data_IF_804054008908
#
_entry.id   IF_804054008908
#
_cell.length_a   1.000
_cell.length_b   1.000
_cell.length_c   1.000
_cell.angle_alpha   90.00
_cell.angle_beta   90.00
_cell.angle_gamma   90.00
#
_symmetry.space_group_name_H-M   'P 1'
#
loop_
_entity.id
_entity.type
_entity.pdbx_description
1 polymer ?
2 branched ?
3 non-polymer ?
4 non-polymer ?
5 non-polymer ?
6 water ?
#
# COMPACT_ATOMS: atom_id res chain seq x y z
N UNK A 5 -14.01 -18.51 -13.33
CA UNK A 5 -15.15 -17.85 -12.64
C UNK A 5 -15.02 -16.33 -12.75
N UNK A 6 -16.15 -15.64 -12.94
CA UNK A 6 -16.14 -14.18 -12.98
C UNK A 6 -16.14 -13.64 -11.55
N UNK A 7 -15.33 -12.61 -11.31
CA UNK A 7 -15.24 -12.01 -10.00
C UNK A 7 -15.80 -10.59 -10.11
N UNK A 8 -16.97 -10.36 -9.49
CA UNK A 8 -17.58 -9.03 -9.44
C UNK A 8 -17.29 -8.44 -8.05
N UNK A 9 -16.85 -7.18 -7.98
CA UNK A 9 -16.59 -6.53 -6.70
C UNK A 9 -17.49 -5.31 -6.62
N UNK A 10 -18.04 -5.06 -5.44
CA UNK A 10 -18.70 -3.79 -5.17
C UNK A 10 -18.12 -3.28 -3.85
N UNK A 11 -17.62 -2.05 -3.86
CA UNK A 11 -16.97 -1.51 -2.67
C UNK A 11 -17.99 -1.32 -1.54
N UNK A 12 -17.52 -1.41 -0.28
CA UNK A 12 -18.43 -1.22 0.85
C UNK A 12 -18.82 0.22 1.12
N UNK A 13 -18.10 1.16 0.49
CA UNK A 13 -18.32 2.57 0.84
C UNK A 13 -17.69 3.39 -0.28
N UNK A 14 -17.95 4.70 -0.28
CA UNK A 14 -17.35 5.57 -1.28
C UNK A 14 -15.85 5.68 -1.02
N UNK A 15 -15.10 5.92 -2.10
CA UNK A 15 -13.67 6.11 -2.03
C UNK A 15 -13.33 7.50 -2.53
N UNK A 16 -12.60 8.26 -1.71
CA UNK A 16 -12.11 9.58 -2.08
C UNK A 16 -10.62 9.40 -2.22
N UNK A 17 -10.10 9.51 -3.46
CA UNK A 17 -8.71 9.10 -3.66
C UNK A 17 -7.73 9.83 -2.72
N UNK A 18 -7.97 11.15 -2.52
CA UNK A 18 -7.05 11.94 -1.69
C UNK A 18 -6.99 11.35 -0.27
N UNK A 19 -8.10 10.80 0.23
CA UNK A 19 -8.12 10.19 1.56
C UNK A 19 -7.63 8.75 1.56
N UNK A 20 -7.82 8.04 0.43
CA UNK A 20 -7.71 6.58 0.44
C UNK A 20 -6.36 6.10 -0.09
N UNK A 21 -5.81 6.75 -1.14
CA UNK A 21 -4.64 6.23 -1.83
C UNK A 21 -3.44 7.09 -1.47
N UNK A 22 -2.51 6.53 -0.66
CA UNK A 22 -1.28 7.23 -0.38
C UNK A 22 -0.11 6.51 -1.07
N UNK A 23 1.11 7.01 -0.86
CA UNK A 23 2.28 6.35 -1.41
C UNK A 23 3.34 6.23 -0.30
N UNK A 24 4.10 5.14 -0.34
CA UNK A 24 5.33 5.07 0.42
C UNK A 24 6.30 6.09 -0.17
N UNK A 25 7.27 6.54 0.65
CA UNK A 25 8.25 7.51 0.18
C UNK A 25 9.54 7.33 0.97
N UNK A 26 10.66 7.57 0.27
CA UNK A 26 11.99 7.40 0.87
C UNK A 26 12.70 8.75 0.78
N UNK A 27 12.02 9.80 1.24
CA UNK A 27 12.46 11.18 1.00
C UNK A 27 13.88 11.42 1.55
N UNK A 28 14.27 10.79 2.65
CA UNK A 28 15.61 11.02 3.22
C UNK A 28 16.76 10.48 2.34
N UNK A 29 16.45 9.69 1.31
CA UNK A 29 17.46 9.25 0.37
C UNK A 29 17.81 10.37 -0.61
N UNK A 30 17.07 11.49 -0.59
CA UNK A 30 17.14 12.49 -1.67
C UNK A 30 17.39 13.87 -1.09
N UNK A 31 17.99 14.76 -1.89
CA UNK A 31 18.07 16.17 -1.53
C UNK A 31 16.65 16.74 -1.40
N UNK A 32 16.47 17.81 -0.60
CA UNK A 32 15.22 18.55 -0.57
C UNK A 32 14.74 18.98 -1.94
N UNK A 33 15.65 19.44 -2.82
CA UNK A 33 15.18 19.86 -4.15
C UNK A 33 14.50 18.67 -4.84
N UNK A 34 15.12 17.49 -4.73
CA UNK A 34 14.64 16.32 -5.44
C UNK A 34 13.34 15.80 -4.80
N UNK A 35 13.27 15.77 -3.46
CA UNK A 35 12.05 15.27 -2.82
C UNK A 35 10.89 16.26 -2.99
N UNK A 36 11.18 17.57 -3.05
CA UNK A 36 10.09 18.49 -3.35
C UNK A 36 9.55 18.28 -4.76
N UNK A 37 10.43 17.89 -5.70
CA UNK A 37 9.92 17.57 -7.04
C UNK A 37 9.06 16.31 -7.01
N UNK A 38 9.44 15.30 -6.22
CA UNK A 38 8.59 14.11 -6.10
C UNK A 38 7.23 14.51 -5.54
N UNK A 39 7.25 15.43 -4.56
CA UNK A 39 6.00 15.87 -3.95
C UNK A 39 5.13 16.60 -4.99
N UNK A 40 5.75 17.47 -5.81
CA UNK A 40 4.99 18.09 -6.91
C UNK A 40 4.24 17.04 -7.74
N UNK A 41 4.91 15.93 -8.07
CA UNK A 41 4.29 14.92 -8.91
C UNK A 41 3.19 14.18 -8.13
N UNK A 42 3.38 14.01 -6.82
CA UNK A 42 2.33 13.38 -6.02
C UNK A 42 1.07 14.28 -5.97
N UNK A 43 1.27 15.57 -5.72
CA UNK A 43 0.13 16.49 -5.65
C UNK A 43 -0.59 16.62 -7.01
N UNK A 44 0.14 16.44 -8.10
CA UNK A 44 -0.49 16.54 -9.41
C UNK A 44 -1.49 15.39 -9.62
N UNK A 45 -1.32 14.27 -8.88
CA UNK A 45 -2.26 13.13 -8.90
C UNK A 45 -3.48 13.41 -8.02
N UNK A 46 -3.46 14.48 -7.21
CA UNK A 46 -4.55 14.75 -6.29
C UNK A 46 -4.44 13.94 -5.00
N UNK A 47 -3.21 13.51 -4.67
CA UNK A 47 -2.95 12.66 -3.50
C UNK A 47 -2.16 13.45 -2.46
N UNK A 48 -2.23 12.99 -1.20
CA UNK A 48 -1.54 13.75 -0.14
C UNK A 48 -0.98 12.85 0.97
N UNK A 49 -1.34 11.55 1.03
CA UNK A 49 -0.83 10.68 2.11
C UNK A 49 0.50 10.04 1.73
N UNK A 50 1.48 10.09 2.68
CA UNK A 50 2.76 9.45 2.47
C UNK A 50 3.08 8.59 3.68
N UNK A 51 3.86 7.51 3.43
CA UNK A 51 4.36 6.65 4.50
C UNK A 51 5.89 6.60 4.40
N UNK A 52 6.57 7.00 5.50
CA UNK A 52 8.02 7.14 5.56
C UNK A 52 8.58 6.06 6.48
N UNK A 53 9.65 5.37 6.03
CA UNK A 53 10.35 4.41 6.87
C UNK A 53 11.46 5.13 7.64
N UNK A 54 11.56 4.88 8.96
CA UNK A 54 12.67 5.37 9.77
C UNK A 54 13.36 4.16 10.37
N UNK A 55 14.69 4.21 10.40
CA UNK A 55 15.48 3.12 10.92
C UNK A 55 16.19 3.62 12.17
N UNK A 56 15.90 2.98 13.30
CA UNK A 56 16.43 3.46 14.58
C UNK A 56 17.95 3.57 14.57
N UNK A 57 18.65 2.62 13.93
CA UNK A 57 20.12 2.64 13.99
C UNK A 57 20.72 3.76 13.14
N UNK A 58 19.89 4.45 12.34
CA UNK A 58 20.34 5.60 11.57
C UNK A 58 20.05 6.90 12.33
N UNK A 59 19.01 6.89 13.18
CA UNK A 59 18.57 8.05 13.91
C UNK A 59 19.35 8.20 15.23
N UNK A 60 19.68 7.08 15.88
CA UNK A 60 20.39 7.11 17.15
C UNK A 60 21.62 6.22 16.95
N UNK A 61 22.78 6.84 16.74
CA UNK A 61 23.95 6.12 16.27
C UNK A 61 24.80 5.62 17.43
N UNK A 62 24.53 6.13 18.63
CA UNK A 62 25.09 5.59 19.86
C UNK A 62 24.04 5.93 20.92
N UNK A 63 24.14 5.41 22.14
CA UNK A 63 23.06 5.63 23.10
C UNK A 63 22.93 7.13 23.40
N UNK A 64 21.70 7.67 23.23
CA UNK A 64 21.39 9.08 23.45
C UNK A 64 22.14 10.04 22.52
N UNK A 65 22.67 9.53 21.41
CA UNK A 65 23.36 10.36 20.41
C UNK A 65 22.56 10.23 19.11
N UNK A 66 22.07 11.37 18.60
CA UNK A 66 21.12 11.31 17.48
C UNK A 66 21.59 12.09 16.27
N UNK A 67 20.97 11.77 15.12
CA UNK A 67 21.22 12.39 13.83
C UNK A 67 19.84 12.81 13.32
N UNK A 68 19.36 13.98 13.76
CA UNK A 68 17.98 14.36 13.50
C UNK A 68 17.85 15.56 12.56
N UNK A 69 18.95 16.20 12.13
CA UNK A 69 18.81 17.45 11.38
C UNK A 69 17.99 17.25 10.09
N UNK A 70 18.28 16.17 9.36
CA UNK A 70 17.64 16.03 8.05
C UNK A 70 16.18 15.60 8.17
N UNK A 71 15.86 14.85 9.23
CA UNK A 71 14.48 14.49 9.52
C UNK A 71 13.72 15.73 10.00
N UNK A 72 14.38 16.55 10.83
CA UNK A 72 13.74 17.79 11.29
C UNK A 72 13.29 18.63 10.10
N UNK A 73 14.18 18.76 9.12
CA UNK A 73 13.92 19.59 7.95
C UNK A 73 12.84 18.94 7.09
N UNK A 74 12.88 17.61 6.97
CA UNK A 74 11.88 16.89 6.18
C UNK A 74 10.47 17.07 6.76
N UNK A 75 10.35 16.97 8.09
CA UNK A 75 9.05 17.12 8.75
C UNK A 75 8.51 18.54 8.49
N UNK A 76 9.38 19.57 8.61
CA UNK A 76 8.93 20.93 8.33
C UNK A 76 8.46 21.05 6.87
N UNK A 77 9.20 20.44 5.94
CA UNK A 77 8.86 20.46 4.52
C UNK A 77 7.52 19.76 4.28
N UNK A 78 7.30 18.58 4.88
CA UNK A 78 6.05 17.85 4.67
C UNK A 78 4.89 18.70 5.17
N UNK A 79 5.09 19.40 6.30
CA UNK A 79 4.03 20.23 6.86
C UNK A 79 3.76 21.42 5.93
N UNK A 80 4.82 22.03 5.40
CA UNK A 80 4.67 23.19 4.50
C UNK A 80 3.96 22.78 3.20
N UNK A 81 4.20 21.56 2.70
CA UNK A 81 3.55 21.05 1.49
C UNK A 81 2.17 20.46 1.80
N UNK A 82 1.74 20.48 3.07
CA UNK A 82 0.40 20.03 3.46
C UNK A 82 0.19 18.54 3.14
N UNK A 83 1.21 17.71 3.33
CA UNK A 83 1.01 16.27 3.18
C UNK A 83 0.62 15.68 4.53
N UNK A 84 -0.07 14.54 4.48
CA UNK A 84 -0.42 13.82 5.70
C UNK A 84 0.53 12.63 5.76
N UNK A 85 1.17 12.41 6.92
CA UNK A 85 2.25 11.44 6.92
C UNK A 85 2.07 10.40 8.01
N UNK A 86 2.35 9.13 7.67
CA UNK A 86 2.55 8.08 8.65
C UNK A 86 4.04 7.77 8.65
N UNK A 87 4.65 7.77 9.85
CA UNK A 87 6.06 7.37 9.97
C UNK A 87 6.11 6.06 10.75
N UNK A 88 6.92 5.10 10.29
CA UNK A 88 7.15 3.89 11.11
C UNK A 88 8.62 3.86 11.51
N UNK A 89 8.88 3.37 12.73
CA UNK A 89 10.25 3.17 13.17
C UNK A 89 10.52 1.68 13.27
N UNK A 90 11.66 1.25 12.70
CA UNK A 90 11.96 -0.18 12.71
C UNK A 90 13.45 -0.39 12.98
N UNK A 91 13.73 -1.59 13.50
CA UNK A 91 15.12 -2.01 13.70
C UNK A 91 15.62 -1.57 15.08
N UNK A 92 16.65 -2.26 15.58
CA UNK A 92 17.23 -1.88 16.86
C UNK A 92 18.49 -1.02 16.66
N UNK A 93 18.60 0.05 17.46
CA UNK A 93 19.90 0.71 17.62
C UNK A 93 20.94 -0.26 18.17
N UNK A 94 22.22 0.03 17.90
CA UNK A 94 23.27 -0.93 18.23
C UNK A 94 23.34 -1.16 19.74
N UNK A 95 23.05 -0.14 20.55
CA UNK A 95 23.25 -0.27 22.00
C UNK A 95 22.18 -1.20 22.62
N UNK A 96 21.10 -1.52 21.89
CA UNK A 96 19.93 -2.13 22.50
C UNK A 96 19.55 -3.44 21.79
N UNK A 97 20.27 -3.79 20.72
CA UNK A 97 19.90 -4.92 19.87
C UNK A 97 20.06 -6.23 20.65
N UNK A 98 19.19 -7.21 20.33
CA UNK A 98 19.35 -8.60 20.80
C UNK A 98 20.26 -9.41 19.87
N UNK A 99 20.80 -8.80 18.80
CA UNK A 99 21.65 -9.56 17.86
C UNK A 99 22.83 -10.15 18.62
N UNK A 100 23.28 -11.38 18.28
CA UNK A 100 24.60 -11.84 18.73
C UNK A 100 25.68 -10.95 18.14
N UNK A 101 26.85 -10.86 18.82
CA UNK A 101 27.94 -9.99 18.41
C UNK A 101 28.34 -10.23 16.95
N UNK A 102 28.32 -11.48 16.48
CA UNK A 102 28.83 -11.84 15.15
C UNK A 102 27.81 -11.62 14.02
N UNK A 103 26.54 -11.32 14.34
CA UNK A 103 25.52 -11.22 13.29
C UNK A 103 25.86 -10.07 12.34
N UNK A 104 25.77 -10.29 10.99
CA UNK A 104 25.90 -9.17 10.05
C UNK A 104 24.63 -8.30 9.92
N UNK A 105 23.58 -8.65 10.65
CA UNK A 105 22.29 -7.98 10.51
C UNK A 105 21.89 -7.39 11.87
N UNK A 106 22.74 -6.52 12.41
CA UNK A 106 22.59 -6.08 13.80
C UNK A 106 21.22 -5.45 14.09
N UNK A 107 20.62 -4.74 13.13
CA UNK A 107 19.41 -4.00 13.46
C UNK A 107 18.16 -4.85 13.15
N UNK A 108 18.34 -6.10 12.64
CA UNK A 108 17.18 -6.91 12.27
C UNK A 108 16.70 -7.78 13.44
N UNK A 109 17.22 -7.49 14.63
CA UNK A 109 16.81 -8.19 15.84
C UNK A 109 16.01 -7.19 16.66
N UNK A 110 15.02 -7.64 17.45
CA UNK A 110 14.26 -6.73 18.30
C UNK A 110 15.06 -6.18 19.48
N UNK A 111 14.57 -5.08 20.11
CA UNK A 111 15.29 -4.49 21.23
C UNK A 111 15.26 -5.41 22.45
N UNK A 112 16.30 -5.32 23.30
CA UNK A 112 16.35 -6.10 24.52
C UNK A 112 15.25 -5.64 25.46
N UNK A 113 14.88 -4.35 25.35
CA UNK A 113 13.90 -3.79 26.27
C UNK A 113 12.92 -2.98 25.43
N UNK A 114 11.66 -3.44 25.31
CA UNK A 114 10.69 -2.75 24.46
C UNK A 114 10.41 -1.33 24.96
N UNK A 115 10.58 -1.08 26.28
CA UNK A 115 10.32 0.28 26.78
C UNK A 115 11.30 1.27 26.18
N UNK A 116 12.56 0.85 25.91
CA UNK A 116 13.53 1.81 25.37
C UNK A 116 13.06 2.27 23.98
N UNK A 117 12.65 1.32 23.16
CA UNK A 117 12.07 1.64 21.85
C UNK A 117 10.84 2.55 22.00
N UNK A 118 9.94 2.19 22.93
CA UNK A 118 8.72 2.99 23.17
C UNK A 118 9.05 4.47 23.47
N UNK A 119 10.09 4.68 24.30
CA UNK A 119 10.51 6.04 24.64
C UNK A 119 10.95 6.80 23.38
N UNK A 120 11.60 6.11 22.44
CA UNK A 120 12.05 6.81 21.22
C UNK A 120 10.86 7.20 20.34
N UNK A 121 9.86 6.33 20.26
CA UNK A 121 8.68 6.71 19.46
C UNK A 121 7.93 7.86 20.12
N UNK A 122 7.91 7.90 21.46
CA UNK A 122 7.31 9.05 22.15
C UNK A 122 8.12 10.33 21.87
N UNK A 123 9.45 10.22 21.88
CA UNK A 123 10.30 11.39 21.65
C UNK A 123 10.08 11.91 20.23
N UNK A 124 9.93 10.99 19.26
CA UNK A 124 9.69 11.43 17.89
C UNK A 124 8.32 12.10 17.75
N UNK A 125 7.29 11.51 18.37
CA UNK A 125 5.94 12.07 18.26
C UNK A 125 5.89 13.45 18.93
N UNK A 126 6.61 13.60 20.07
CA UNK A 126 6.63 14.90 20.76
C UNK A 126 7.36 15.92 19.87
N UNK A 127 8.42 15.48 19.21
CA UNK A 127 9.24 16.41 18.44
C UNK A 127 8.51 16.85 17.17
N UNK A 128 7.68 15.95 16.63
CA UNK A 128 7.07 16.18 15.32
C UNK A 128 5.54 16.08 15.47
N UNK A 129 4.90 17.07 16.11
CA UNK A 129 3.44 17.02 16.30
C UNK A 129 2.64 17.08 15.01
N UNK A 130 3.26 17.45 13.88
CA UNK A 130 2.50 17.50 12.63
C UNK A 130 2.26 16.11 12.02
N UNK A 131 3.04 15.08 12.40
CA UNK A 131 2.90 13.75 11.82
C UNK A 131 1.52 13.18 12.16
N UNK A 132 0.80 12.61 11.18
CA UNK A 132 -0.59 12.24 11.41
C UNK A 132 -0.73 10.90 12.14
N UNK A 133 0.23 9.99 11.94
CA UNK A 133 0.09 8.69 12.58
C UNK A 133 1.47 8.07 12.77
N UNK A 134 1.59 7.20 13.80
CA UNK A 134 2.88 6.59 14.11
C UNK A 134 2.71 5.07 14.04
N UNK A 135 3.69 4.37 13.40
CA UNK A 135 3.55 2.94 13.17
C UNK A 135 4.74 2.21 13.80
N UNK A 136 4.44 1.05 14.43
CA UNK A 136 5.39 0.38 15.34
C UNK A 136 6.03 -0.81 14.64
N UNK A 137 7.29 -0.66 14.22
CA UNK A 137 8.07 -1.71 13.55
C UNK A 137 7.50 -1.99 12.15
N UNK A 138 7.97 -3.06 11.52
CA UNK A 138 7.53 -3.41 10.18
C UNK A 138 7.73 -4.92 10.02
N UNK A 139 6.72 -5.59 9.41
CA UNK A 139 6.80 -6.99 8.99
C UNK A 139 7.48 -7.88 10.03
N UNK A 140 7.01 -7.92 11.30
CA UNK A 140 7.65 -8.77 12.30
C UNK A 140 7.47 -10.26 12.05
N UNK A 141 6.62 -10.61 11.05
CA UNK A 141 6.48 -12.01 10.66
C UNK A 141 7.56 -12.46 9.67
N UNK A 142 8.44 -11.54 9.26
CA UNK A 142 9.48 -11.87 8.29
C UNK A 142 10.83 -11.83 8.98
N UNK A 143 11.66 -12.84 8.70
CA UNK A 143 12.97 -12.99 9.34
C UNK A 143 13.79 -11.71 9.18
N UNK A 144 13.71 -11.08 7.99
CA UNK A 144 14.52 -9.91 7.70
C UNK A 144 14.21 -8.69 8.56
N UNK A 145 13.10 -8.71 9.33
CA UNK A 145 12.81 -7.59 10.24
C UNK A 145 12.79 -8.05 11.70
N UNK A 146 12.88 -9.37 11.95
CA UNK A 146 12.77 -9.81 13.33
C UNK A 146 13.41 -11.17 13.48
N UNK A 147 14.71 -11.12 13.84
CA UNK A 147 15.49 -12.34 13.94
C UNK A 147 15.54 -12.81 15.39
N UNK A 148 15.84 -14.09 15.70
CA UNK A 148 16.09 -15.12 14.70
C UNK A 148 14.84 -15.89 14.25
N UNK A 149 13.68 -15.58 14.84
CA UNK A 149 12.43 -16.26 14.59
C UNK A 149 11.28 -15.33 14.95
N UNK A 150 10.15 -15.48 14.23
CA UNK A 150 9.01 -14.65 14.56
C UNK A 150 8.55 -14.92 15.99
N UNK A 151 8.10 -13.84 16.69
CA UNK A 151 7.84 -13.92 18.12
C UNK A 151 6.58 -13.11 18.41
N UNK A 152 5.35 -13.67 18.30
CA UNK A 152 4.14 -12.91 18.58
C UNK A 152 4.12 -12.23 19.95
N UNK A 153 4.60 -12.93 20.98
CA UNK A 153 4.54 -12.40 22.34
C UNK A 153 5.47 -11.20 22.45
N UNK A 154 6.66 -11.31 21.83
CA UNK A 154 7.61 -10.21 21.85
C UNK A 154 7.13 -8.99 21.07
N UNK A 155 6.48 -9.23 19.92
CA UNK A 155 5.94 -8.09 19.16
C UNK A 155 4.81 -7.44 19.94
N UNK A 156 3.97 -8.28 20.56
CA UNK A 156 2.84 -7.76 21.31
C UNK A 156 3.35 -6.83 22.44
N UNK A 157 4.42 -7.27 23.13
CA UNK A 157 4.95 -6.44 24.22
C UNK A 157 5.54 -5.15 23.66
N UNK A 158 6.21 -5.22 22.50
CA UNK A 158 6.73 -4.00 21.89
C UNK A 158 5.58 -3.06 21.50
N UNK A 159 4.54 -3.64 20.89
CA UNK A 159 3.41 -2.82 20.46
C UNK A 159 2.71 -2.20 21.67
N UNK A 160 2.48 -2.98 22.74
CA UNK A 160 1.84 -2.41 23.93
C UNK A 160 2.67 -1.26 24.50
N UNK A 161 3.97 -1.48 24.74
CA UNK A 161 4.77 -0.40 25.33
C UNK A 161 4.71 0.86 24.45
N UNK A 162 4.83 0.67 23.11
CA UNK A 162 4.85 1.78 22.19
C UNK A 162 3.50 2.50 22.19
N UNK A 163 2.38 1.73 22.21
CA UNK A 163 1.06 2.34 22.16
C UNK A 163 0.84 3.20 23.42
N UNK A 164 1.24 2.67 24.58
CA UNK A 164 1.08 3.44 25.81
C UNK A 164 1.89 4.74 25.73
N UNK A 165 3.15 4.66 25.30
CA UNK A 165 4.04 5.83 25.25
C UNK A 165 3.54 6.87 24.24
N UNK A 166 3.05 6.40 23.08
CA UNK A 166 2.58 7.35 22.07
C UNK A 166 1.31 8.05 22.53
N UNK A 167 0.46 7.32 23.26
CA UNK A 167 -0.81 7.89 23.70
C UNK A 167 -0.60 8.86 24.86
N UNK A 168 0.49 8.65 25.62
CA UNK A 168 0.83 9.63 26.66
C UNK A 168 1.20 10.97 26.02
N UNK A 169 1.89 10.95 24.87
CA UNK A 169 2.22 12.18 24.17
C UNK A 169 0.95 12.79 23.58
N UNK A 170 0.12 11.96 22.93
CA UNK A 170 -1.06 12.50 22.25
C UNK A 170 -2.12 11.41 22.26
N UNK A 171 -3.08 11.47 23.21
CA UNK A 171 -4.05 10.38 23.34
C UNK A 171 -4.97 10.26 22.14
N UNK A 172 -5.00 11.28 21.30
CA UNK A 172 -5.95 11.23 20.19
C UNK A 172 -5.33 10.68 18.90
N UNK A 173 -4.00 10.59 18.85
CA UNK A 173 -3.31 10.33 17.59
C UNK A 173 -3.30 8.84 17.30
N UNK A 174 -3.65 8.42 16.05
CA UNK A 174 -3.63 7.00 15.73
C UNK A 174 -2.27 6.33 16.00
N UNK A 175 -2.37 5.09 16.48
CA UNK A 175 -1.23 4.18 16.60
C UNK A 175 -1.47 3.05 15.60
N UNK A 176 -0.49 2.84 14.72
CA UNK A 176 -0.63 1.86 13.65
C UNK A 176 0.27 0.69 14.02
N UNK A 177 -0.30 -0.52 14.05
CA UNK A 177 0.57 -1.67 14.26
C UNK A 177 1.44 -1.92 13.03
N UNK A 178 2.47 -2.79 13.16
CA UNK A 178 3.35 -3.10 12.04
C UNK A 178 2.57 -3.62 10.83
N UNK A 179 2.96 -3.16 9.63
CA UNK A 179 2.44 -3.81 8.43
C UNK A 179 2.96 -5.24 8.41
N UNK A 180 2.06 -6.22 8.34
CA UNK A 180 2.48 -7.62 8.35
C UNK A 180 2.80 -8.03 6.92
N UNK A 181 3.91 -8.77 6.73
CA UNK A 181 4.25 -9.20 5.38
C UNK A 181 3.16 -10.17 4.86
N UNK A 182 2.82 -10.07 3.55
CA UNK A 182 1.85 -10.98 2.95
C UNK A 182 0.49 -10.78 3.62
N UNK A 183 -0.15 -11.88 4.06
CA UNK A 183 -1.39 -11.83 4.82
C UNK A 183 -1.13 -12.16 6.30
N UNK A 184 0.12 -11.93 6.74
CA UNK A 184 0.60 -12.13 8.13
C UNK A 184 1.15 -13.54 8.38
N UNK A 185 1.21 -14.39 7.34
CA UNK A 185 1.74 -15.74 7.51
C UNK A 185 3.13 -15.75 8.15
N UNK A 186 3.37 -16.75 9.01
CA UNK A 186 4.71 -16.92 9.59
C UNK A 186 5.33 -18.24 9.10
N UNK A 187 6.67 -18.36 9.09
CA UNK A 187 7.34 -19.61 8.69
C UNK A 187 6.85 -20.86 9.45
N UNK A 188 6.52 -20.69 10.73
CA UNK A 188 6.12 -21.86 11.49
C UNK A 188 4.69 -22.33 11.19
N UNK A 189 3.98 -21.61 10.31
CA UNK A 189 2.69 -22.11 9.88
C UNK A 189 1.54 -21.38 10.55
N UNK A 190 1.81 -20.63 11.62
CA UNK A 190 0.77 -19.78 12.19
C UNK A 190 0.67 -18.53 11.35
N UNK A 191 -0.31 -17.68 11.68
CA UNK A 191 -0.33 -16.32 11.13
C UNK A 191 -0.19 -15.36 12.30
N UNK A 192 0.47 -14.22 12.01
CA UNK A 192 0.72 -13.23 13.06
C UNK A 192 -0.61 -12.63 13.54
N UNK A 193 -1.57 -12.43 12.63
CA UNK A 193 -2.85 -11.94 13.11
C UNK A 193 -3.51 -12.93 14.07
N UNK A 194 -3.48 -14.23 13.73
CA UNK A 194 -4.09 -15.22 14.62
C UNK A 194 -3.36 -15.25 15.97
N UNK A 195 -2.03 -15.24 15.90
CA UNK A 195 -1.25 -15.33 17.14
C UNK A 195 -1.45 -14.10 18.03
N UNK A 196 -1.46 -12.89 17.40
CA UNK A 196 -1.72 -11.68 18.19
C UNK A 196 -3.14 -11.66 18.74
N UNK A 197 -4.09 -12.17 17.95
CA UNK A 197 -5.47 -12.19 18.44
C UNK A 197 -5.58 -13.10 19.67
N UNK A 198 -4.87 -14.25 19.66
CA UNK A 198 -4.91 -15.17 20.81
C UNK A 198 -4.33 -14.50 22.04
N UNK A 199 -3.44 -13.52 21.81
CA UNK A 199 -2.83 -12.75 22.90
C UNK A 199 -3.69 -11.54 23.29
N UNK A 200 -4.85 -11.36 22.64
CA UNK A 200 -5.74 -10.25 22.98
C UNK A 200 -5.26 -8.87 22.52
N UNK A 201 -4.39 -8.82 21.50
CA UNK A 201 -3.76 -7.56 21.15
C UNK A 201 -4.75 -6.54 20.56
N UNK A 202 -5.90 -7.03 20.08
CA UNK A 202 -6.96 -6.12 19.60
C UNK A 202 -7.40 -5.16 20.71
N UNK A 203 -7.16 -5.52 21.99
CA UNK A 203 -7.54 -4.63 23.07
C UNK A 203 -6.78 -3.30 23.04
N UNK A 204 -5.62 -3.25 22.35
CA UNK A 204 -4.87 -1.99 22.26
C UNK A 204 -5.51 -1.00 21.28
N UNK A 205 -6.40 -1.46 20.41
CA UNK A 205 -7.09 -0.51 19.56
C UNK A 205 -6.17 0.12 18.52
N UNK A 206 -5.14 -0.63 18.04
CA UNK A 206 -4.25 -0.08 17.01
C UNK A 206 -4.82 -0.42 15.63
N UNK A 207 -4.42 0.40 14.64
CA UNK A 207 -4.81 0.12 13.26
C UNK A 207 -4.08 -1.15 12.78
N UNK A 208 -4.82 -2.02 12.06
CA UNK A 208 -4.24 -3.24 11.53
C UNK A 208 -3.83 -3.00 10.08
N UNK A 209 -2.75 -3.65 9.63
CA UNK A 209 -2.31 -3.44 8.25
C UNK A 209 -1.46 -4.63 7.81
N UNK A 210 -1.58 -4.99 6.52
CA UNK A 210 -0.76 -6.04 5.95
C UNK A 210 -0.40 -5.69 4.52
N UNK A 211 0.54 -6.45 3.95
CA UNK A 211 1.29 -6.12 2.74
C UNK A 211 1.15 -7.30 1.78
N UNK A 212 -0.04 -7.46 1.16
CA UNK A 212 -0.38 -8.70 0.51
C UNK A 212 0.23 -8.87 -0.88
N UNK A 213 1.55 -9.03 -0.96
CA UNK A 213 2.27 -9.17 -2.23
C UNK A 213 1.89 -10.52 -2.86
N UNK A 214 1.46 -10.51 -4.14
CA UNK A 214 1.19 -11.70 -4.95
C UNK A 214 1.86 -11.49 -6.29
N UNK A 215 2.21 -12.59 -6.98
CA UNK A 215 2.98 -12.47 -8.20
C UNK A 215 2.17 -11.69 -9.25
N UNK A 216 0.88 -12.05 -9.41
CA UNK A 216 -0.01 -11.38 -10.36
C UNK A 216 -0.93 -10.44 -9.58
N UNK A 217 -1.65 -9.55 -10.26
CA UNK A 217 -2.50 -8.61 -9.52
C UNK A 217 -3.54 -9.31 -8.68
N UNK A 218 -4.07 -10.47 -9.14
CA UNK A 218 -5.25 -11.04 -8.49
C UNK A 218 -4.93 -12.37 -7.80
N UNK A 219 -3.64 -12.67 -7.62
CA UNK A 219 -3.26 -13.91 -6.93
C UNK A 219 -1.86 -14.32 -7.40
N UNK A 220 -1.34 -15.46 -6.94
CA UNK A 220 0.03 -15.80 -7.32
C UNK A 220 0.11 -16.55 -8.67
N UNK A 221 -0.92 -17.34 -9.02
CA UNK A 221 -0.81 -18.21 -10.20
C UNK A 221 -2.07 -18.06 -11.04
N UNK A 222 -1.98 -18.22 -12.38
CA UNK A 222 -3.14 -18.02 -13.24
C UNK A 222 -4.36 -18.89 -12.91
N UNK A 223 -4.09 -20.11 -12.40
CA UNK A 223 -5.15 -21.06 -12.05
C UNK A 223 -5.64 -20.88 -10.62
N UNK A 224 -5.13 -19.86 -9.89
CA UNK A 224 -5.60 -19.62 -8.54
C UNK A 224 -5.60 -18.12 -8.24
N UNK A 225 -6.54 -17.37 -8.81
CA UNK A 225 -6.56 -15.92 -8.58
C UNK A 225 -7.40 -15.66 -7.33
N UNK A 226 -6.80 -15.89 -6.16
CA UNK A 226 -7.60 -15.89 -4.94
C UNK A 226 -7.33 -14.64 -4.10
N UNK A 227 -6.74 -13.59 -4.69
CA UNK A 227 -6.46 -12.40 -3.90
C UNK A 227 -7.73 -11.87 -3.22
N UNK A 228 -8.81 -11.73 -4.01
CA UNK A 228 -10.02 -11.11 -3.50
C UNK A 228 -10.58 -11.96 -2.34
N UNK A 229 -10.68 -13.28 -2.53
CA UNK A 229 -11.27 -14.08 -1.46
C UNK A 229 -10.37 -14.11 -0.21
N UNK A 230 -9.05 -14.06 -0.41
CA UNK A 230 -8.12 -14.09 0.72
C UNK A 230 -8.18 -12.75 1.46
N UNK A 231 -8.20 -11.61 0.73
CA UNK A 231 -8.30 -10.29 1.35
C UNK A 231 -9.64 -10.17 2.08
N UNK A 232 -10.74 -10.66 1.45
CA UNK A 232 -12.05 -10.57 2.09
C UNK A 232 -12.01 -11.33 3.42
N UNK A 233 -11.38 -12.52 3.41
CA UNK A 233 -11.37 -13.36 4.61
C UNK A 233 -10.61 -12.66 5.76
N UNK A 234 -9.41 -12.14 5.45
CA UNK A 234 -8.58 -11.49 6.46
C UNK A 234 -9.31 -10.24 6.96
N UNK A 235 -9.85 -9.44 6.04
CA UNK A 235 -10.47 -8.19 6.44
C UNK A 235 -11.70 -8.46 7.32
N UNK A 236 -12.51 -9.47 6.98
CA UNK A 236 -13.68 -9.79 7.83
C UNK A 236 -13.19 -10.22 9.22
N UNK A 237 -12.11 -10.99 9.27
CA UNK A 237 -11.57 -11.44 10.57
C UNK A 237 -11.09 -10.25 11.41
N UNK A 238 -10.41 -9.29 10.76
CA UNK A 238 -9.95 -8.09 11.48
C UNK A 238 -11.15 -7.26 11.97
N UNK A 239 -12.15 -7.06 11.09
CA UNK A 239 -13.36 -6.37 11.53
C UNK A 239 -13.99 -7.06 12.75
N UNK A 240 -14.04 -8.40 12.71
CA UNK A 240 -14.69 -9.22 13.73
C UNK A 240 -13.93 -9.16 15.06
N UNK A 241 -12.65 -8.79 15.00
CA UNK A 241 -11.83 -8.59 16.20
C UNK A 241 -11.94 -7.15 16.72
N UNK A 242 -12.65 -6.28 16.02
CA UNK A 242 -12.87 -4.91 16.49
C UNK A 242 -11.71 -3.95 16.22
N UNK A 243 -10.94 -4.19 15.14
CA UNK A 243 -9.87 -3.25 14.80
C UNK A 243 -10.52 -1.90 14.45
N UNK A 244 -9.88 -0.75 14.75
CA UNK A 244 -10.45 0.56 14.41
C UNK A 244 -10.46 0.84 12.92
N UNK A 245 -9.48 0.27 12.20
CA UNK A 245 -9.31 0.54 10.77
C UNK A 245 -8.41 -0.56 10.24
N UNK A 246 -8.48 -0.74 8.92
CA UNK A 246 -7.59 -1.65 8.20
C UNK A 246 -6.90 -0.86 7.10
N UNK A 247 -5.54 -0.86 7.12
CA UNK A 247 -4.82 -0.24 6.01
C UNK A 247 -4.09 -1.35 5.28
N UNK A 248 -3.61 -1.03 4.07
CA UNK A 248 -2.52 -1.84 3.50
C UNK A 248 -1.35 -0.90 3.26
N UNK A 249 -0.31 -0.99 4.08
CA UNK A 249 0.74 0.03 4.04
C UNK A 249 1.81 -0.22 3.00
N UNK A 250 1.73 -1.35 2.24
CA UNK A 250 2.78 -1.63 1.25
C UNK A 250 2.22 -2.65 0.26
N UNK A 251 2.24 -2.30 -1.03
CA UNK A 251 1.84 -3.23 -2.09
C UNK A 251 2.39 -2.63 -3.39
N UNK A 252 2.67 -3.50 -4.38
CA UNK A 252 3.22 -2.98 -5.62
C UNK A 252 4.15 -4.00 -6.28
N UNK A 253 4.70 -3.59 -7.44
CA UNK A 253 5.58 -4.42 -8.25
C UNK A 253 6.76 -3.58 -8.74
N UNK A 254 7.91 -4.26 -8.98
CA UNK A 254 9.12 -3.61 -9.46
C UNK A 254 9.21 -3.75 -10.98
N UNK A 255 9.71 -2.67 -11.64
CA UNK A 255 9.91 -2.72 -13.09
C UNK A 255 11.30 -3.25 -13.45
N UNK A 256 12.04 -3.76 -12.45
CA UNK A 256 13.44 -4.16 -12.66
C UNK A 256 13.61 -5.17 -13.79
N UNK A 257 14.80 -5.17 -14.42
CA UNK A 257 15.08 -6.04 -15.56
C UNK A 257 15.62 -7.40 -15.13
N UNK A 258 16.08 -7.47 -13.87
CA UNK A 258 16.51 -8.73 -13.30
C UNK A 258 17.95 -8.61 -12.80
N UNK A 259 18.63 -9.73 -12.43
CA UNK A 259 18.04 -11.06 -12.50
C UNK A 259 16.88 -11.26 -11.53
N UNK A 260 16.00 -12.20 -11.86
CA UNK A 260 14.85 -12.48 -11.03
C UNK A 260 15.30 -12.74 -9.59
N UNK A 261 14.65 -12.03 -8.66
CA UNK A 261 14.78 -12.27 -7.24
C UNK A 261 13.37 -12.18 -6.66
N UNK A 262 12.73 -13.35 -6.51
CA UNK A 262 11.38 -13.49 -5.99
C UNK A 262 10.35 -13.04 -7.03
N UNK A 263 10.42 -11.80 -7.53
CA UNK A 263 9.36 -11.34 -8.42
C UNK A 263 9.72 -11.62 -9.89
N UNK A 264 8.77 -12.19 -10.65
CA UNK A 264 8.97 -12.32 -12.10
C UNK A 264 9.23 -10.96 -12.75
N UNK A 265 9.96 -10.96 -13.88
CA UNK A 265 10.32 -9.71 -14.56
C UNK A 265 9.13 -9.28 -15.43
N UNK A 266 8.69 -8.03 -15.25
CA UNK A 266 7.50 -7.55 -15.96
C UNK A 266 7.77 -6.21 -16.63
N UNK A 267 8.82 -5.51 -16.20
CA UNK A 267 9.24 -4.29 -16.90
C UNK A 267 8.32 -3.11 -16.57
N UNK A 268 8.58 -1.94 -17.19
CA UNK A 268 7.83 -0.75 -16.85
C UNK A 268 6.37 -0.91 -17.29
N UNK A 269 6.10 -1.60 -18.40
CA UNK A 269 4.73 -1.73 -18.86
C UNK A 269 3.99 -2.72 -17.99
N UNK A 270 4.69 -3.78 -17.56
CA UNK A 270 4.06 -4.73 -16.65
C UNK A 270 3.74 -4.06 -15.30
N UNK A 271 4.66 -3.23 -14.81
CA UNK A 271 4.41 -2.49 -13.58
C UNK A 271 3.13 -1.65 -13.72
N UNK A 272 2.99 -0.91 -14.84
CA UNK A 272 1.81 -0.06 -15.01
C UNK A 272 0.54 -0.91 -15.01
N UNK A 273 0.56 -2.02 -15.78
CA UNK A 273 -0.61 -2.87 -15.92
C UNK A 273 -0.99 -3.42 -14.55
N UNK A 274 0.01 -4.00 -13.87
CA UNK A 274 -0.28 -4.71 -12.63
C UNK A 274 -0.74 -3.76 -11.52
N UNK A 275 -0.09 -2.60 -11.40
CA UNK A 275 -0.51 -1.65 -10.36
C UNK A 275 -1.96 -1.22 -10.57
N UNK A 276 -2.36 -0.96 -11.82
CA UNK A 276 -3.72 -0.51 -12.08
C UNK A 276 -4.73 -1.61 -11.76
N UNK A 277 -4.48 -2.85 -12.20
CA UNK A 277 -5.40 -3.94 -11.87
C UNK A 277 -5.51 -4.09 -10.36
N UNK A 278 -4.36 -4.10 -9.65
CA UNK A 278 -4.43 -4.31 -8.20
C UNK A 278 -5.16 -3.15 -7.52
N UNK A 279 -4.93 -1.92 -8.01
CA UNK A 279 -5.61 -0.76 -7.42
C UNK A 279 -7.13 -0.93 -7.57
N UNK A 280 -7.55 -1.37 -8.77
CA UNK A 280 -8.96 -1.59 -9.03
C UNK A 280 -9.56 -2.62 -8.05
N UNK A 281 -8.80 -3.66 -7.70
CA UNK A 281 -9.27 -4.60 -6.70
C UNK A 281 -9.28 -3.96 -5.32
N UNK A 282 -8.11 -3.42 -4.88
CA UNK A 282 -8.01 -3.04 -3.47
C UNK A 282 -8.96 -1.88 -3.13
N UNK A 283 -9.20 -0.96 -4.11
CA UNK A 283 -10.09 0.16 -3.83
C UNK A 283 -11.55 -0.28 -3.73
N UNK A 284 -11.85 -1.53 -4.13
CA UNK A 284 -13.20 -2.05 -3.99
C UNK A 284 -13.31 -3.08 -2.85
N UNK A 285 -12.25 -3.19 -2.03
CA UNK A 285 -12.32 -4.12 -0.87
C UNK A 285 -12.35 -3.31 0.41
N UNK A 286 -12.44 -4.01 1.55
CA UNK A 286 -12.62 -3.33 2.83
C UNK A 286 -11.31 -2.83 3.45
N UNK A 287 -10.66 -1.90 2.76
CA UNK A 287 -9.53 -1.16 3.31
C UNK A 287 -9.97 0.29 3.58
N UNK A 288 -9.48 0.88 4.67
CA UNK A 288 -9.72 2.30 4.92
C UNK A 288 -8.71 3.16 4.17
N UNK A 289 -7.48 2.63 3.95
CA UNK A 289 -6.45 3.41 3.28
C UNK A 289 -5.37 2.44 2.79
N UNK A 290 -4.73 2.71 1.63
CA UNK A 290 -3.67 1.84 1.14
C UNK A 290 -2.53 2.71 0.65
N UNK A 291 -1.28 2.16 0.68
CA UNK A 291 -0.12 2.96 0.28
C UNK A 291 0.68 2.17 -0.76
N UNK A 292 0.67 2.66 -2.02
CA UNK A 292 1.49 2.06 -3.07
C UNK A 292 2.98 2.11 -2.72
N UNK A 293 3.69 0.99 -2.96
CA UNK A 293 5.16 1.01 -2.83
C UNK A 293 5.69 1.12 -4.27
N UNK A 294 6.29 2.27 -4.68
CA UNK A 294 6.62 3.40 -3.81
C UNK A 294 6.71 4.64 -4.71
N UNK A 295 6.92 5.81 -4.12
CA UNK A 295 6.87 7.05 -4.92
C UNK A 295 7.99 7.10 -5.98
N UNK A 296 9.23 6.72 -5.57
CA UNK A 296 10.37 6.95 -6.44
C UNK A 296 11.21 5.69 -6.59
N UNK A 297 11.81 5.55 -7.77
CA UNK A 297 12.93 4.63 -7.93
C UNK A 297 14.04 5.03 -6.95
N UNK A 298 14.90 4.07 -6.64
CA UNK A 298 15.98 4.27 -5.66
C UNK A 298 17.34 3.98 -6.30
N UNK A 299 18.42 4.52 -5.71
CA UNK A 299 19.75 4.29 -6.28
C UNK A 299 20.33 2.97 -5.76
N UNK A 300 21.66 2.81 -5.93
CA UNK A 300 22.34 1.54 -5.68
C UNK A 300 22.39 1.18 -4.19
N UNK A 301 21.96 2.08 -3.29
CA UNK A 301 21.80 1.72 -1.88
C UNK A 301 20.71 0.67 -1.73
N UNK A 302 19.78 0.63 -2.69
CA UNK A 302 18.70 -0.36 -2.65
C UNK A 302 19.13 -1.63 -3.41
N UNK A 303 18.50 -2.75 -3.07
CA UNK A 303 18.68 -3.98 -3.84
C UNK A 303 18.26 -3.76 -5.30
N UNK A 304 18.77 -4.63 -6.19
CA UNK A 304 18.45 -4.46 -7.60
C UNK A 304 16.93 -4.38 -7.82
N UNK A 305 16.18 -5.31 -7.21
CA UNK A 305 14.73 -5.32 -7.38
C UNK A 305 14.12 -4.06 -6.75
N UNK A 306 14.64 -3.64 -5.59
CA UNK A 306 13.98 -2.56 -4.85
C UNK A 306 14.18 -1.20 -5.51
N UNK A 307 15.09 -1.09 -6.48
CA UNK A 307 15.41 0.17 -7.11
C UNK A 307 14.26 0.65 -8.01
N UNK A 308 13.37 -0.24 -8.44
CA UNK A 308 12.51 0.08 -9.58
C UNK A 308 11.01 -0.05 -9.26
N UNK A 309 10.62 0.22 -8.01
CA UNK A 309 9.20 0.21 -7.64
C UNK A 309 8.55 1.60 -7.82
N UNK A 310 9.31 2.58 -8.30
CA UNK A 310 8.80 3.93 -8.25
C UNK A 310 7.64 4.17 -9.20
N UNK A 311 6.76 5.11 -8.82
CA UNK A 311 5.95 5.83 -9.81
C UNK A 311 6.85 6.69 -10.69
N UNK A 312 7.93 7.19 -10.06
CA UNK A 312 8.83 8.15 -10.71
C UNK A 312 10.20 7.50 -10.87
N UNK A 313 10.93 7.97 -11.91
CA UNK A 313 12.33 7.56 -12.05
C UNK A 313 13.20 8.39 -11.11
N UNK A 314 14.51 8.13 -11.16
CA UNK A 314 15.44 8.80 -10.23
C UNK A 314 15.42 10.33 -10.36
N UNK A 315 15.03 10.81 -11.53
CA UNK A 315 14.96 12.25 -11.81
C UNK A 315 13.60 12.83 -11.39
N UNK A 316 12.76 12.01 -10.74
CA UNK A 316 11.44 12.40 -10.26
C UNK A 316 10.50 12.68 -11.45
N UNK A 317 10.77 12.03 -12.56
CA UNK A 317 9.90 12.16 -13.73
C UNK A 317 9.02 10.91 -13.88
N UNK A 318 7.79 11.05 -14.44
CA UNK A 318 6.85 9.93 -14.53
C UNK A 318 7.41 8.74 -15.30
N UNK A 319 7.22 7.54 -14.74
CA UNK A 319 7.37 6.30 -15.47
C UNK A 319 6.01 5.93 -16.05
N UNK A 320 5.90 4.88 -16.90
CA UNK A 320 4.60 4.51 -17.46
C UNK A 320 3.52 4.29 -16.41
N UNK A 321 3.87 3.72 -15.26
CA UNK A 321 2.87 3.49 -14.21
C UNK A 321 2.29 4.83 -13.74
N UNK A 322 3.13 5.88 -13.59
CA UNK A 322 2.58 7.17 -13.17
C UNK A 322 1.62 7.70 -14.23
N UNK A 323 2.03 7.65 -15.52
CA UNK A 323 1.16 8.22 -16.54
C UNK A 323 -0.16 7.44 -16.61
N UNK A 324 -0.09 6.13 -16.42
CA UNK A 324 -1.30 5.28 -16.45
C UNK A 324 -2.18 5.60 -15.24
N UNK A 325 -1.57 5.71 -14.06
CA UNK A 325 -2.38 6.01 -12.88
C UNK A 325 -3.01 7.40 -13.06
N UNK A 326 -2.25 8.34 -13.64
CA UNK A 326 -2.78 9.69 -13.84
C UNK A 326 -4.01 9.66 -14.76
N UNK A 327 -3.91 8.87 -15.85
CA UNK A 327 -5.07 8.77 -16.75
C UNK A 327 -6.26 8.13 -16.05
N UNK A 328 -5.98 7.09 -15.23
CA UNK A 328 -7.04 6.41 -14.48
C UNK A 328 -7.75 7.41 -13.56
N UNK A 329 -6.97 8.14 -12.74
CA UNK A 329 -7.58 9.08 -11.79
C UNK A 329 -8.30 10.22 -12.53
N UNK A 330 -7.84 10.59 -13.73
CA UNK A 330 -8.57 11.64 -14.45
C UNK A 330 -9.93 11.10 -14.92
N UNK A 331 -9.97 9.84 -15.36
CA UNK A 331 -11.26 9.25 -15.77
C UNK A 331 -12.23 9.09 -14.58
N UNK A 332 -11.72 8.62 -13.43
CA UNK A 332 -12.58 8.41 -12.28
C UNK A 332 -13.06 9.74 -11.71
N UNK A 333 -12.21 10.77 -11.80
CA UNK A 333 -12.44 11.93 -10.95
C UNK A 333 -12.06 11.62 -9.49
N UNK A 334 -12.32 12.56 -8.56
CA UNK A 334 -11.71 12.48 -7.21
C UNK A 334 -12.42 11.53 -6.25
N UNK A 335 -13.68 11.15 -6.57
CA UNK A 335 -14.49 10.41 -5.62
C UNK A 335 -15.38 9.42 -6.39
N UNK A 336 -15.43 8.18 -5.93
CA UNK A 336 -16.27 7.15 -6.55
C UNK A 336 -17.24 6.59 -5.50
N UNK A 337 -18.48 6.34 -5.93
CA UNK A 337 -19.48 5.72 -5.07
C UNK A 337 -19.78 4.31 -5.60
N UNK A 338 -19.97 3.31 -4.72
CA UNK A 338 -20.23 1.94 -5.16
C UNK A 338 -21.43 1.87 -6.10
N UNK A 339 -21.32 1.01 -7.12
CA UNK A 339 -22.42 0.88 -8.07
C UNK A 339 -22.32 -0.52 -8.64
N UNK A 340 -23.16 -0.82 -9.64
CA UNK A 340 -23.17 -2.16 -10.20
C UNK A 340 -22.64 -2.08 -11.63
N UNK A 341 -22.05 -3.17 -12.14
CA UNK A 341 -21.61 -3.18 -13.53
C UNK A 341 -22.81 -3.05 -14.48
N UNK A 342 -22.60 -2.65 -15.73
CA UNK A 342 -23.69 -2.69 -16.71
C UNK A 342 -24.15 -4.14 -16.87
N UNK A 343 -25.37 -4.35 -17.40
CA UNK A 343 -25.80 -5.70 -17.76
C UNK A 343 -24.93 -6.17 -18.93
N UNK A 344 -24.42 -7.41 -18.83
CA UNK A 344 -23.54 -7.98 -19.85
C UNK A 344 -24.12 -9.31 -20.32
N UNK A 345 -23.74 -9.67 -21.55
CA UNK A 345 -23.97 -10.97 -22.14
C UNK A 345 -22.61 -11.45 -22.63
N UNK A 346 -22.29 -12.71 -22.32
CA UNK A 346 -21.05 -13.34 -22.75
C UNK A 346 -19.80 -12.64 -22.23
N UNK A 347 -19.86 -12.09 -21.01
CA UNK A 347 -18.62 -11.64 -20.39
C UNK A 347 -17.68 -12.86 -20.31
N UNK A 348 -16.40 -12.77 -20.72
CA UNK A 348 -15.53 -13.95 -20.77
C UNK A 348 -15.29 -14.58 -19.40
N UNK A 349 -15.02 -15.88 -19.41
CA UNK A 349 -14.62 -16.60 -18.20
C UNK A 349 -13.41 -15.88 -17.59
N UNK A 350 -13.38 -15.82 -16.26
CA UNK A 350 -12.19 -15.28 -15.59
C UNK A 350 -12.22 -13.75 -15.51
N UNK A 351 -13.29 -13.10 -16.01
CA UNK A 351 -13.31 -11.64 -15.98
C UNK A 351 -13.39 -11.09 -14.55
N UNK A 352 -12.83 -9.89 -14.37
CA UNK A 352 -13.05 -9.07 -13.18
C UNK A 352 -13.94 -7.91 -13.59
N UNK A 353 -14.86 -7.55 -12.68
CA UNK A 353 -15.89 -6.59 -13.05
C UNK A 353 -16.25 -5.74 -11.84
N UNK A 354 -16.08 -4.41 -11.93
CA UNK A 354 -16.31 -3.53 -10.78
C UNK A 354 -17.02 -2.26 -11.28
N UNK A 355 -18.14 -1.91 -10.63
CA UNK A 355 -18.93 -0.74 -11.00
C UNK A 355 -18.84 0.36 -9.94
N UNK A 356 -18.81 1.61 -10.42
CA UNK A 356 -18.78 2.79 -9.56
C UNK A 356 -19.56 3.89 -10.25
N UNK A 357 -19.92 4.93 -9.49
CA UNK A 357 -20.42 6.17 -10.05
C UNK A 357 -19.44 7.29 -9.73
N UNK A 358 -19.25 8.23 -10.68
CA UNK A 358 -18.37 9.38 -10.47
C UNK A 358 -19.17 10.56 -9.95
N UNK A 359 -18.44 11.66 -9.69
CA UNK A 359 -19.09 12.86 -9.13
C UNK A 359 -20.11 13.45 -10.11
N UNK A 360 -19.93 13.26 -11.42
CA UNK A 360 -20.91 13.75 -12.40
C UNK A 360 -22.08 12.77 -12.59
N UNK A 361 -22.07 11.66 -11.83
CA UNK A 361 -23.20 10.76 -11.86
C UNK A 361 -23.08 9.68 -12.94
N UNK A 362 -22.04 9.80 -13.80
CA UNK A 362 -21.86 8.76 -14.81
C UNK A 362 -21.27 7.50 -14.18
N UNK A 363 -21.53 6.38 -14.84
CA UNK A 363 -21.04 5.09 -14.34
C UNK A 363 -19.65 4.84 -14.88
N UNK A 364 -18.80 4.16 -14.06
CA UNK A 364 -17.50 3.71 -14.52
C UNK A 364 -17.47 2.21 -14.31
N UNK A 365 -17.16 1.47 -15.38
CA UNK A 365 -16.99 0.03 -15.28
C UNK A 365 -15.52 -0.29 -15.46
N UNK A 366 -14.90 -0.95 -14.45
CA UNK A 366 -13.52 -1.41 -14.56
C UNK A 366 -13.57 -2.91 -14.83
N UNK A 367 -12.84 -3.38 -15.88
CA UNK A 367 -13.03 -4.76 -16.27
C UNK A 367 -11.82 -5.23 -17.05
N UNK A 368 -11.57 -6.54 -16.98
CA UNK A 368 -10.47 -7.17 -17.73
C UNK A 368 -10.65 -8.68 -17.61
N UNK A 369 -9.91 -9.43 -18.44
CA UNK A 369 -9.93 -10.88 -18.33
C UNK A 369 -8.65 -11.41 -18.98
N UNK A 370 -8.03 -12.41 -18.37
CA UNK A 370 -6.79 -12.97 -18.94
C UNK A 370 -7.03 -13.46 -20.36
N UNK A 371 -8.25 -13.91 -20.66
CA UNK A 371 -8.49 -14.51 -21.97
C UNK A 371 -8.88 -13.48 -23.03
N UNK A 372 -8.99 -12.19 -22.69
CA UNK A 372 -9.39 -11.21 -23.70
C UNK A 372 -10.80 -11.52 -24.21
N UNK A 373 -11.10 -11.18 -25.48
CA UNK A 373 -12.40 -11.52 -26.03
C UNK A 373 -13.28 -10.27 -26.13
N UNK A 374 -14.60 -10.47 -26.14
CA UNK A 374 -15.53 -9.35 -26.32
C UNK A 374 -16.68 -9.55 -25.35
N UNK A 375 -17.42 -8.49 -25.06
CA UNK A 375 -18.60 -8.70 -24.23
C UNK A 375 -19.69 -7.82 -24.85
N UNK A 376 -20.95 -8.25 -24.67
CA UNK A 376 -22.09 -7.51 -25.18
C UNK A 376 -22.77 -6.76 -24.03
N UNK A 377 -23.03 -5.46 -24.22
CA UNK A 377 -23.82 -4.69 -23.24
C UNK A 377 -25.16 -4.39 -23.91
N UNK A 378 -26.18 -5.26 -23.72
CA UNK A 378 -27.42 -5.15 -24.52
C UNK A 378 -28.23 -3.89 -24.27
N UNK A 379 -28.07 -3.26 -23.10
CA UNK A 379 -29.01 -2.22 -22.71
C UNK A 379 -28.44 -0.83 -23.01
N UNK A 380 -27.22 -0.75 -23.58
CA UNK A 380 -26.61 0.57 -23.82
C UNK A 380 -26.62 0.89 -25.32
N UNK A 381 -26.68 2.18 -25.65
CA UNK A 381 -26.55 2.64 -27.02
C UNK A 381 -25.30 3.51 -27.17
N UNK A 382 -24.75 3.97 -26.05
CA UNK A 382 -23.60 4.88 -26.10
C UNK A 382 -22.72 4.59 -24.88
N UNK A 383 -21.40 4.62 -25.07
CA UNK A 383 -20.49 4.59 -23.90
C UNK A 383 -19.11 4.97 -24.42
N UNK A 384 -18.18 5.32 -23.51
CA UNK A 384 -16.84 5.65 -23.96
C UNK A 384 -15.86 4.71 -23.27
N UNK A 385 -14.97 4.09 -24.07
CA UNK A 385 -13.98 3.15 -23.53
C UNK A 385 -12.64 3.89 -23.44
N UNK A 386 -11.96 3.76 -22.28
CA UNK A 386 -10.68 4.38 -22.06
C UNK A 386 -9.71 3.24 -21.70
N UNK A 387 -8.55 3.24 -22.37
CA UNK A 387 -7.48 2.32 -22.04
C UNK A 387 -6.43 3.14 -21.31
N UNK A 388 -6.29 3.03 -19.97
CA UNK A 388 -5.34 3.90 -19.27
C UNK A 388 -3.87 3.58 -19.54
N UNK A 389 -3.57 2.40 -20.11
CA UNK A 389 -2.19 2.04 -20.40
C UNK A 389 -1.71 2.72 -21.67
N UNK A 390 -2.64 2.93 -22.63
CA UNK A 390 -2.24 3.51 -23.92
C UNK A 390 -2.72 4.94 -24.07
N UNK A 391 -3.76 5.36 -23.34
CA UNK A 391 -4.39 6.66 -23.53
C UNK A 391 -5.49 6.64 -24.59
N UNK A 392 -5.79 5.47 -25.14
CA UNK A 392 -6.80 5.42 -26.21
C UNK A 392 -8.19 5.67 -25.62
N UNK A 393 -9.00 6.49 -26.32
CA UNK A 393 -10.36 6.81 -25.94
C UNK A 393 -11.26 6.46 -27.13
N UNK A 394 -12.24 5.60 -26.91
CA UNK A 394 -13.04 5.11 -28.03
C UNK A 394 -14.51 5.35 -27.73
N UNK A 395 -15.22 6.23 -28.48
CA UNK A 395 -16.66 6.32 -28.39
C UNK A 395 -17.31 5.08 -29.01
N UNK A 396 -18.15 4.39 -28.26
CA UNK A 396 -18.82 3.20 -28.75
C UNK A 396 -20.31 3.51 -28.88
N UNK A 397 -20.95 3.04 -29.95
CA UNK A 397 -22.37 3.33 -30.16
C UNK A 397 -23.00 2.14 -30.86
N UNK A 398 -24.29 1.88 -30.58
CA UNK A 398 -24.98 0.84 -31.31
C UNK A 398 -26.47 1.06 -31.18
N UNK A 399 -27.25 0.65 -32.18
CA UNK A 399 -28.68 0.84 -32.06
C UNK A 399 -29.29 -0.23 -31.16
N UNK A 400 -28.62 -1.39 -31.04
CA UNK A 400 -29.20 -2.47 -30.27
C UNK A 400 -28.16 -3.12 -29.36
N UNK A 401 -27.54 -2.33 -28.49
CA UNK A 401 -26.52 -2.90 -27.61
C UNK A 401 -25.11 -2.57 -28.11
N UNK A 402 -24.12 -2.60 -27.21
CA UNK A 402 -22.71 -2.31 -27.58
C UNK A 402 -21.91 -3.59 -27.57
N UNK A 403 -20.86 -3.66 -28.37
CA UNK A 403 -19.88 -4.72 -28.21
C UNK A 403 -18.61 -4.06 -27.70
N UNK A 404 -18.01 -4.62 -26.64
CA UNK A 404 -16.85 -4.01 -26.01
C UNK A 404 -15.74 -5.04 -25.99
N UNK A 405 -14.55 -4.68 -26.52
CA UNK A 405 -13.40 -5.58 -26.47
C UNK A 405 -12.87 -5.65 -25.03
N UNK A 406 -12.52 -6.88 -24.61
CA UNK A 406 -12.00 -7.11 -23.28
C UNK A 406 -10.50 -7.40 -23.41
N UNK A 407 -9.67 -6.86 -22.50
CA UNK A 407 -8.22 -7.06 -22.59
C UNK A 407 -7.77 -7.71 -21.29
N UNK A 408 -6.54 -8.24 -21.31
CA UNK A 408 -5.93 -8.77 -20.09
C UNK A 408 -5.62 -7.63 -19.12
N UNK A 409 -5.53 -6.40 -19.64
CA UNK A 409 -5.24 -5.24 -18.81
C UNK A 409 -6.54 -4.48 -18.55
N UNK A 410 -6.53 -3.64 -17.50
CA UNK A 410 -7.69 -2.87 -17.10
C UNK A 410 -8.15 -1.95 -18.25
N UNK A 411 -9.46 -1.89 -18.45
CA UNK A 411 -10.04 -0.80 -19.23
C UNK A 411 -11.17 -0.19 -18.42
N UNK A 412 -11.62 1.01 -18.82
CA UNK A 412 -12.61 1.76 -18.06
C UNK A 412 -13.71 2.14 -19.06
N UNK A 413 -14.93 1.67 -18.81
CA UNK A 413 -16.05 2.09 -19.66
C UNK A 413 -16.85 3.15 -18.88
N UNK A 414 -17.11 4.33 -19.48
CA UNK A 414 -17.89 5.37 -18.84
C UNK A 414 -19.23 5.50 -19.56
N UNK A 415 -20.35 5.38 -18.81
CA UNK A 415 -21.65 5.22 -19.47
C UNK A 415 -22.72 5.86 -18.60
N UNK A 416 -23.82 6.26 -19.23
CA UNK A 416 -24.95 6.88 -18.55
C UNK A 416 -26.04 5.82 -18.37
#
# INVERSE_FOLDING_TARGET
GSHMEIQVLKAPRAVVWKDFLGVNAQFLWFSPERYNKQIDRLQDLGLEWVRLDLHWDRLETAEDQYQLASLDQLVKDLEARQLKSVFYLVGSARFITTAPFYSPFQDQYPPRDPEVFARRMAMLSQRYPSVAAWQVWNEPNLIGFWRPKADPEGYAKLLQASTIALRMVDPEKPVVSAGMAFFSEMPDGRTMFDALGHLGVESLGTIATYHPYTQLPEGNYPWNLDFVSHANQINRALRNAGVPAIWSTEWGWSAYKGPKELQDIIGVEGQADYVLRRLALMSALDYDRIFLFTLSDLDQRASVRDRDYGLLDLDANPKPVYLALQRFLKVTGPKLRPADPPVTEDLPDGSFSIGWTREDGRNVWLFWSARGGNVRLPKLKEATLHDPLSGKVTPLSGSDGLEVPVKSSLQMLVWE
#
